data_IF_659254475980
#
_entry.id   IF_659254475980
#
_cell.length_a   1.000
_cell.length_b   1.000
_cell.length_c   1.000
_cell.angle_alpha   90.00
_cell.angle_beta   90.00
_cell.angle_gamma   90.00
#
_symmetry.space_group_name_H-M   'P 1'
#
loop_
_entity.id
_entity.type
_entity.pdbx_description
1 polymer ?
#
# COMPACT_ATOMS: atom_id res chain seq x y z
N UNK A 1 -3.44 -17.21 38.50
CA UNK A 1 -3.82 -15.80 38.85
C UNK A 1 -3.39 -15.08 37.03
N UNK A 2 -4.72 -15.07 35.94
CA UNK A 2 -4.17 -14.99 34.59
C UNK A 2 -4.62 -13.57 34.49
N UNK A 3 -3.49 -13.10 34.09
CA UNK A 3 -3.25 -11.64 33.37
C UNK A 3 -4.79 -11.45 31.94
N UNK A 4 -5.92 -10.61 32.38
CA UNK A 4 -6.11 -10.18 31.45
C UNK A 4 -5.83 -9.47 30.29
N UNK A 5 -4.85 -9.50 29.58
CA UNK A 5 -4.11 -8.39 28.72
C UNK A 5 -3.76 -9.45 27.30
N UNK A 6 -4.36 -10.03 27.07
CA UNK A 6 -4.31 -11.16 26.16
C UNK A 6 -6.02 -11.03 25.34
N UNK A 7 -6.58 -10.46 25.65
CA UNK A 7 -8.08 -10.26 24.48
C UNK A 7 -7.49 -9.53 23.42
N UNK A 8 -7.56 -10.53 22.36
CA UNK A 8 -7.99 -10.33 20.97
C UNK A 8 -8.02 -8.94 20.36
N UNK A 9 -6.94 -7.66 19.98
CA UNK A 9 -7.65 -6.44 19.01
C UNK A 9 -7.82 -7.53 17.85
N UNK A 10 -9.37 -7.60 18.09
CA UNK A 10 -9.98 -7.75 16.90
C UNK A 10 -10.00 -6.92 15.78
N UNK A 11 -9.34 -7.32 14.38
CA UNK A 11 -9.67 -7.06 13.13
C UNK A 11 -10.56 -5.88 12.77
N UNK A 12 -10.32 -5.16 13.52
CA UNK A 12 -12.02 -4.12 13.59
C UNK A 12 -10.89 -3.00 13.05
N UNK A 13 -10.53 -2.98 11.50
CA UNK A 13 -9.97 -1.28 11.18
C UNK A 13 -8.48 -1.38 10.30
N UNK A 14 -8.74 -2.45 9.65
CA UNK A 14 -7.96 -2.26 8.41
C UNK A 14 -7.59 -1.28 7.51
N UNK A 15 -8.51 -0.41 7.64
CA UNK A 15 -8.82 0.67 7.00
C UNK A 15 -9.18 2.14 7.44
N UNK A 16 -9.59 2.57 8.15
CA UNK A 16 -9.76 3.70 9.25
C UNK A 16 -9.90 4.67 8.42
N UNK A 17 -8.88 5.08 7.38
CA UNK A 17 -8.59 6.29 7.09
C UNK A 17 -9.45 6.76 5.82
N UNK A 18 -9.87 5.74 5.06
CA UNK A 18 -11.04 5.73 3.74
C UNK A 18 -11.72 6.59 4.13
N UNK A 19 -12.05 7.78 2.99
CA UNK A 19 -12.74 8.72 2.89
C UNK A 19 -12.33 9.77 4.17
N UNK A 20 -10.72 9.81 4.62
CA UNK A 20 -10.32 10.98 5.22
C UNK A 20 -10.05 12.24 4.59
N UNK A 21 -10.54 13.38 5.04
CA UNK A 21 -10.48 14.73 4.68
C UNK A 21 -9.25 15.36 4.08
N UNK A 22 -8.67 14.80 5.31
CA UNK A 22 -6.98 15.04 5.24
C UNK A 22 -6.11 14.19 6.08
N UNK A 23 -5.01 13.58 5.82
CA UNK A 23 -4.46 12.46 6.25
C UNK A 23 -2.69 13.00 5.88
N UNK A 24 -1.66 12.13 6.81
CA UNK A 24 -0.55 12.82 7.03
C UNK A 24 0.28 11.35 7.48
N UNK A 25 1.14 11.12 6.65
CA UNK A 25 2.34 9.80 7.33
C UNK A 25 3.19 10.67 8.67
N UNK A 26 3.31 10.12 9.84
CA UNK A 26 3.77 10.75 10.68
C UNK A 26 5.55 9.75 10.50
N UNK A 27 5.42 8.37 10.77
CA UNK A 27 6.79 7.53 10.36
C UNK A 27 6.35 6.15 9.70
N UNK A 28 7.49 5.32 9.33
CA UNK A 28 7.54 4.35 9.15
C UNK A 28 7.84 3.40 9.56
N UNK A 29 7.48 1.92 10.10
CA UNK A 29 8.24 1.12 10.26
C UNK A 29 7.84 -0.19 9.39
N UNK A 30 9.34 -1.22 8.93
CA UNK A 30 9.88 -2.07 7.85
C UNK A 30 9.49 -3.51 8.42
N UNK A 31 8.94 -4.46 7.81
CA UNK A 31 8.86 -5.62 7.79
C UNK A 31 10.17 -6.38 6.67
N UNK A 32 11.23 -6.53 7.42
CA UNK A 32 12.52 -6.83 6.59
C UNK A 32 12.08 -8.25 6.13
N UNK A 33 11.51 -9.26 6.44
CA UNK A 33 10.81 -10.79 6.46
C UNK A 33 10.08 -10.67 5.32
N UNK A 34 9.17 -9.68 5.37
CA UNK A 34 8.49 -9.71 4.20
C UNK A 34 8.41 -8.50 3.04
N UNK A 35 9.47 -7.47 2.98
CA UNK A 35 9.63 -7.06 2.65
C UNK A 35 8.30 -5.72 2.14
N UNK A 36 7.95 -5.60 3.70
CA UNK A 36 6.41 -4.81 3.63
C UNK A 36 6.66 -3.89 4.43
N UNK A 37 6.11 -2.46 4.27
CA UNK A 37 6.29 -1.04 5.37
C UNK A 37 4.74 -0.80 5.63
N UNK A 38 4.60 -0.09 7.39
CA UNK A 38 3.51 0.10 8.07
C UNK A 38 3.42 1.85 8.15
N UNK A 39 2.15 2.60 7.73
CA UNK A 39 3.07 3.89 8.19
C UNK A 39 2.05 4.15 9.37
N UNK A 40 2.65 5.19 10.51
CA UNK A 40 2.22 5.89 11.31
C UNK A 40 1.39 7.21 10.51
N UNK A 41 0.29 7.10 10.77
CA UNK A 41 -0.77 8.22 10.00
C UNK A 41 -1.73 8.59 10.98
N UNK A 42 -1.69 10.04 10.85
CA UNK A 42 -2.50 10.94 11.15
C UNK A 42 -3.68 11.18 10.42
N UNK A 43 -5.38 11.15 10.41
CA UNK A 43 -6.11 11.38 9.65
C UNK A 43 -7.19 11.89 10.20
N UNK A 44 -7.86 12.70 9.58
CA UNK A 44 -9.62 13.88 9.46
C UNK A 44 -10.52 13.58 8.92
N UNK A 45 -11.66 13.40 9.46
CA UNK A 45 -12.78 13.87 8.11
C UNK A 45 -13.86 15.09 7.84
N UNK A 46 -13.01 15.97 8.60
CA UNK A 46 -13.55 17.03 7.78
C UNK A 46 -12.60 17.88 8.81
N UNK A 47 -12.75 19.41 8.39
CA UNK A 47 -11.46 19.97 8.77
C UNK A 47 -11.78 20.92 10.14
N UNK A 48 -12.83 20.66 10.83
CA UNK A 48 -12.75 20.65 12.05
C UNK A 48 -12.51 19.67 13.01
N UNK A 49 -12.44 18.88 12.38
CA UNK A 49 -12.58 17.30 13.43
C UNK A 49 -11.01 17.31 13.79
N UNK A 50 -10.49 16.82 15.20
CA UNK A 50 -9.38 16.45 15.75
C UNK A 50 -8.69 15.59 14.61
N UNK A 51 -7.43 15.37 14.79
CA UNK A 51 -6.70 14.03 13.96
C UNK A 51 -6.75 13.06 15.23
N UNK A 52 -6.77 12.09 14.41
CA UNK A 52 -7.12 10.52 14.57
C UNK A 52 -5.23 9.81 13.98
N UNK A 53 -5.12 9.08 14.95
CA UNK A 53 -4.35 8.31 14.58
C UNK A 53 -4.42 6.83 14.65
N UNK A 54 -3.44 5.96 13.28
CA UNK A 54 -3.18 4.30 13.68
C UNK A 54 -2.29 4.24 12.55
N UNK A 55 -2.55 3.06 12.45
CA UNK A 55 -1.51 2.31 11.12
C UNK A 55 -2.17 1.93 10.11
N UNK A 56 -1.79 1.99 9.12
CA UNK A 56 -1.78 1.54 7.86
C UNK A 56 -0.40 0.99 7.20
N UNK A 57 -1.04 -0.02 6.58
CA UNK A 57 -0.12 -1.18 5.19
C UNK A 57 0.20 0.28 4.19
N UNK A 58 1.14 0.08 3.68
CA UNK A 58 1.57 0.75 2.20
C UNK A 58 0.96 0.64 1.23
N UNK A 59 0.53 -0.61 1.30
CA UNK A 59 -0.06 -1.25 -0.11
C UNK A 59 -1.79 -0.21 -0.33
N UNK A 60 -2.44 -0.59 0.74
CA UNK A 60 -3.81 -0.09 1.28
C UNK A 60 -3.60 1.10 1.23
N UNK A 61 -2.55 2.20 1.93
CA UNK A 61 -2.89 3.88 2.10
C UNK A 61 -2.51 3.97 0.65
N UNK A 62 -1.52 3.71 -0.18
CA UNK A 62 -1.60 3.81 -1.62
C UNK A 62 -2.42 3.41 -2.91
N UNK A 63 -3.10 2.80 -2.28
CA UNK A 63 -4.85 2.67 -3.33
C UNK A 63 -5.38 4.11 -2.78
N UNK A 64 -5.55 4.18 -2.13
CA UNK A 64 -6.42 5.55 -1.55
C UNK A 64 -6.05 6.64 -1.30
N UNK A 65 -4.23 6.56 -0.94
CA UNK A 65 -4.27 7.99 -1.00
C UNK A 65 -2.61 7.64 -1.82
N UNK A 66 -2.18 8.17 -2.96
CA UNK A 66 -0.57 7.51 -3.36
C UNK A 66 -0.24 8.77 -3.69
N UNK A 67 -0.72 9.94 -3.83
CA UNK A 67 -0.19 11.16 -3.56
C UNK A 67 0.87 11.36 -2.24
N UNK A 68 0.47 11.45 -0.91
CA UNK A 68 0.74 11.53 0.43
C UNK A 68 1.61 9.84 0.37
N UNK A 69 1.28 8.80 0.16
CA UNK A 69 2.65 7.46 -0.03
C UNK A 69 4.05 8.45 -1.31
N UNK A 70 3.64 8.51 -1.89
CA UNK A 70 4.99 9.08 -2.96
C UNK A 70 5.75 10.44 -2.53
N UNK A 71 4.72 11.18 -2.31
CA UNK A 71 5.44 12.44 -1.62
C UNK A 71 6.25 12.43 -0.31
N UNK A 72 5.98 10.97 0.75
CA UNK A 72 6.60 10.68 1.44
C UNK A 72 7.97 10.08 1.30
N UNK A 73 7.71 8.94 0.56
CA UNK A 73 9.08 8.31 0.27
C UNK A 73 9.65 9.53 -0.03
N UNK A 74 9.24 10.35 -1.33
CA UNK A 74 10.26 11.36 -2.32
C UNK A 74 11.17 12.15 -0.92
N UNK A 75 10.38 12.64 0.09
CA UNK A 75 11.00 13.67 1.02
C UNK A 75 11.92 13.53 2.09
N UNK A 76 11.89 11.51 2.02
CA UNK A 76 13.34 10.67 2.59
C UNK A 76 14.19 10.18 1.68
N UNK A 77 14.69 10.51 0.72
CA UNK A 77 15.33 10.06 -0.41
C UNK A 77 14.74 8.83 -1.27
N UNK A 78 13.56 8.93 -1.45
CA UNK A 78 12.85 7.72 -2.24
C UNK A 78 12.91 6.38 -1.06
N UNK A 79 11.74 5.35 -1.53
CA UNK A 79 11.81 3.76 -0.61
C UNK A 79 12.33 3.09 -1.04
N UNK A 80 13.03 3.10 -2.05
CA UNK A 80 14.34 2.00 -1.88
C UNK A 80 15.33 2.49 -1.19
N UNK A 81 15.77 3.79 -0.96
CA UNK A 81 16.67 4.18 -0.02
C UNK A 81 16.61 4.04 1.62
N UNK A 82 15.25 4.66 1.64
CA UNK A 82 15.17 4.36 3.40
C UNK A 82 14.63 3.01 3.51
N UNK A 83 14.18 2.08 2.48
CA UNK A 83 13.91 0.57 2.85
C UNK A 83 15.48 -0.24 2.86
N UNK A 84 16.28 0.19 1.64
CA UNK A 84 16.94 -1.01 1.08
C UNK A 84 16.43 -2.19 1.23
N UNK A 85 15.34 -2.50 0.89
CA UNK A 85 14.74 -3.84 0.32
C UNK A 85 14.79 -4.01 -1.43
N UNK A 86 15.03 -5.31 -1.37
CA UNK A 86 15.62 -5.62 -2.81
C UNK A 86 14.77 -6.38 -3.52
N UNK A 87 13.13 -6.61 -2.85
CA UNK A 87 11.81 -7.57 -3.21
C UNK A 87 10.99 -5.99 -3.48
N UNK A 88 10.11 -6.36 -4.39
CA UNK A 88 8.92 -5.37 -4.69
C UNK A 88 7.86 -6.18 -4.87
N UNK A 89 7.09 -5.52 -4.80
CA UNK A 89 4.99 -5.97 -4.63
C UNK A 89 4.75 -5.45 -5.17
N UNK A 90 3.79 -6.24 -6.46
CA UNK A 90 2.91 -5.49 -7.37
C UNK A 90 1.49 -4.97 -6.59
N UNK A 91 1.91 -3.70 -6.89
CA UNK A 91 0.38 -2.97 -6.34
C UNK A 91 -0.99 -3.47 -6.88
N UNK A 92 -0.62 -3.07 -8.64
CA UNK A 92 -1.74 -3.17 -9.17
C UNK A 92 -1.34 -3.48 -10.76
N UNK A 93 -2.19 -4.20 -11.74
CA UNK A 93 -2.03 -4.00 -12.91
C UNK A 93 -2.58 -2.94 -13.48
N UNK A 94 -1.83 -2.32 -14.91
CA UNK A 94 -2.78 -1.18 -15.51
C UNK A 94 -2.49 -0.84 -16.59
N UNK A 95 -2.29 -2.60 -17.30
CA UNK A 95 -2.25 -2.28 -18.71
C UNK A 95 -1.79 -3.72 -18.87
N UNK A 96 -2.36 -4.32 -20.09
CA UNK A 96 -2.49 -5.33 -20.57
C UNK A 96 -1.85 -5.75 -22.25
N UNK A 97 -0.97 -6.38 -21.73
CA UNK A 97 -0.20 -7.01 -23.52
C UNK A 97 0.22 -8.27 -23.75
N UNK A 98 -0.20 -8.81 -24.82
CA UNK A 98 -0.07 -10.59 -25.33
C UNK A 98 0.10 -11.37 -24.18
N UNK A 99 1.05 -11.13 -23.85
CA UNK A 99 1.50 -12.40 -22.57
C UNK A 99 2.12 -11.58 -21.49
N UNK A 100 2.09 -10.39 -21.62
CA UNK A 100 2.68 -9.17 -20.21
C UNK A 100 1.50 -8.49 -19.52
N UNK A 101 2.04 -8.17 -18.44
CA UNK A 101 0.77 -7.54 -18.04
C UNK A 101 1.80 -6.08 -17.18
N UNK A 102 1.33 -4.55 -17.70
CA UNK A 102 2.25 -3.59 -17.21
C UNK A 102 1.83 -3.58 -15.97
N UNK A 103 2.51 -3.54 -15.19
CA UNK A 103 2.66 -3.62 -13.07
C UNK A 103 2.82 -2.81 -12.79
N UNK A 104 2.29 -1.77 -11.63
CA UNK A 104 2.76 -0.91 -10.86
C UNK A 104 3.19 -1.40 -9.50
N UNK A 105 4.06 -0.87 -8.90
CA UNK A 105 4.61 -1.17 -8.21
C UNK A 105 4.21 -0.89 -6.48
N UNK A 106 4.33 -1.35 -5.75
CA UNK A 106 4.02 -0.76 -4.54
C UNK A 106 5.22 0.14 -3.54
N UNK A 107 4.82 1.36 -3.91
CA UNK A 107 5.85 2.42 -3.22
C UNK A 107 6.12 3.85 -4.58
N UNK A 108 5.62 2.85 -5.88
CA UNK A 108 6.47 3.79 -6.89
C UNK A 108 5.14 4.26 -7.74
N UNK A 109 5.37 5.10 -9.12
CA UNK A 109 4.28 5.68 -9.75
C UNK A 109 4.08 4.84 -10.97
N UNK A 110 2.97 4.80 -11.45
CA UNK A 110 1.69 3.97 -12.08
C UNK A 110 2.85 4.67 -13.51
N UNK A 111 3.00 6.18 -13.92
CA UNK A 111 3.12 6.64 -15.31
C UNK A 111 4.95 6.66 -14.72
N UNK A 112 5.60 6.69 -14.81
CA UNK A 112 7.56 6.70 -14.54
C UNK A 112 7.52 5.15 -14.23
N UNK A 113 7.41 4.31 -13.45
CA UNK A 113 8.17 3.49 -12.42
C UNK A 113 7.16 2.01 -12.55
N UNK A 114 7.06 2.02 -13.72
CA UNK A 114 6.36 0.43 -14.59
C UNK A 114 7.10 -0.67 -14.92
N UNK A 115 7.06 -1.60 -15.12
CA UNK A 115 6.92 -2.76 -15.76
C UNK A 115 6.35 -3.61 -16.27
N UNK A 116 6.91 -4.38 -17.08
CA UNK A 116 6.26 -5.39 -18.25
C UNK A 116 6.84 -6.74 -17.67
N UNK A 117 6.05 -7.37 -16.64
CA UNK A 117 5.75 -8.72 -16.61
C UNK A 117 5.19 -9.64 -17.11
N UNK A 118 5.61 -10.44 -16.79
CA UNK A 118 5.17 -12.38 -17.87
C UNK A 118 3.80 -12.45 -16.72
N UNK A 119 2.73 -12.81 -17.62
CA UNK A 119 1.35 -13.15 -16.71
C UNK A 119 1.26 -14.43 -16.00
N UNK A 120 2.15 -15.19 -16.61
CA UNK A 120 2.29 -16.37 -15.52
C UNK A 120 3.75 -16.01 -13.99
N UNK A 121 4.12 -14.92 -13.90
CA UNK A 121 5.12 -14.68 -13.09
C UNK A 121 4.28 -13.57 -12.09
N UNK A 122 3.59 -12.66 -13.10
CA UNK A 122 2.28 -12.49 -11.77
C UNK A 122 1.04 -13.02 -11.29
N UNK A 123 0.69 -14.11 -11.71
CA UNK A 123 -0.28 -14.72 -11.42
C UNK A 123 0.46 -15.78 -9.92
N UNK A 124 1.25 -15.96 -10.18
CA UNK A 124 2.38 -16.84 -8.81
C UNK A 124 2.39 -15.60 -7.66
N UNK A 125 2.81 -14.75 -8.16
CA UNK A 125 3.42 -14.11 -6.64
C UNK A 125 1.99 -12.67 -6.21
N UNK A 126 1.35 -12.33 -7.72
CA UNK A 126 -0.27 -11.38 -7.12
C UNK A 126 -1.22 -11.65 -7.68
N UNK A 127 -1.29 -13.08 -7.19
CA UNK A 127 -2.89 -13.69 -7.90
C UNK A 127 -4.20 -12.75 -7.98
N UNK A 128 -4.30 -12.09 -6.39
CA UNK A 128 -5.20 -11.02 -5.97
C UNK A 128 -5.60 -9.76 -6.99
N UNK A 129 -4.04 -9.57 -7.62
CA UNK A 129 -4.30 -8.14 -8.36
C UNK A 129 -4.72 -8.87 -9.79
N UNK A 130 -4.45 -9.92 -10.46
CA UNK A 130 -5.04 -10.41 -11.87
C UNK A 130 -6.38 -10.46 -11.59
N UNK A 131 -6.96 -11.32 -10.55
CA UNK A 131 -8.46 -11.35 -10.40
C UNK A 131 -8.97 -9.69 -10.25
N UNK A 132 -8.88 -8.88 -9.87
CA UNK A 132 -9.37 -7.35 -9.75
C UNK A 132 -9.30 -7.04 -10.92
N UNK A 133 -7.85 -6.73 -11.93
CA UNK A 133 -7.93 -6.64 -13.17
C UNK A 133 -9.02 -7.19 -13.79
N UNK A 134 -8.95 -8.34 -14.17
CA UNK A 134 -9.80 -9.39 -14.69
C UNK A 134 -11.36 -9.07 -14.65
N UNK A 135 -12.24 -8.13 -13.55
CA UNK A 135 -13.23 -7.88 -13.25
C UNK A 135 -13.46 -6.44 -13.21
N UNK A 136 -12.44 -5.81 -13.71
CA UNK A 136 -12.68 -4.27 -14.12
C UNK A 136 -12.96 -4.67 -15.99
N UNK A 137 -12.63 -5.52 -16.48
CA UNK A 137 -12.44 -5.23 -17.63
C UNK A 137 -13.69 -6.12 -18.46
N UNK A 138 -14.51 -6.39 -17.88
CA UNK A 138 -15.72 -6.78 -18.04
C UNK A 138 -17.40 -5.82 -17.49
N UNK A 139 -16.83 -4.64 -17.60
CA UNK A 139 -17.59 -3.92 -17.09
C UNK A 139 -17.35 -2.88 -18.34
#
# INVERSE_FOLDING_TARGET
MATPEEEFAEDYDDLIFIGAYDIQIESHIQNKKTSDVSFRIKFKFSPTDTWSRGWAEEIDLQKYYQDIVLNYWRSIGGRCEATKFQMYKILRIIAEEKNKYRVQWVGYNAEEDTNLEPKKKVWSIAPKAVLAWKTRAVE
#
